data_IF_421089997473
#
_entry.id   IF_421089997473
#
_cell.length_a   1.000
_cell.length_b   1.000
_cell.length_c   1.000
_cell.angle_alpha   90.00
_cell.angle_beta   90.00
_cell.angle_gamma   90.00
#
_symmetry.space_group_name_H-M   'P 1'
#
loop_
_entity.id
_entity.type
_entity.pdbx_description
1 polymer ?
#
# COMPACT_ATOMS: atom_id res chain seq x y z
N UNK A 1 13.05 -13.22 -21.34
CA UNK A 1 12.39 -14.43 -19.91
C UNK A 1 11.35 -14.26 -20.08
N UNK A 2 10.43 -15.68 -20.25
CA UNK A 2 8.74 -15.40 -20.59
C UNK A 2 8.64 -15.95 -18.95
N UNK A 3 7.67 -14.96 -18.47
CA UNK A 3 7.38 -15.58 -17.53
C UNK A 3 5.98 -16.27 -17.82
N UNK A 4 6.30 -17.63 -17.30
CA UNK A 4 4.74 -18.56 -17.41
C UNK A 4 4.48 -18.09 -16.01
N UNK A 5 3.71 -17.73 -15.69
CA UNK A 5 2.89 -17.67 -15.24
C UNK A 5 2.17 -18.90 -14.92
N UNK A 6 2.66 -19.72 -13.64
CA UNK A 6 1.72 -21.15 -13.44
C UNK A 6 0.34 -20.53 -12.41
N UNK A 7 -0.87 -20.70 -13.68
CA UNK A 7 -1.85 -20.25 -13.23
C UNK A 7 -2.49 -21.37 -11.92
N UNK A 8 -2.14 -21.39 -11.13
CA UNK A 8 -2.67 -21.95 -9.73
C UNK A 8 -4.58 -21.86 -9.96
N UNK A 9 -4.90 -23.12 -9.74
CA UNK A 9 -5.92 -22.95 -9.63
C UNK A 9 -6.80 -21.74 -9.02
N UNK A 10 -7.53 -20.74 -9.68
CA UNK A 10 -8.29 -19.78 -8.68
C UNK A 10 -9.50 -20.32 -8.08
N UNK A 11 -9.04 -20.14 -7.11
CA UNK A 11 -10.37 -20.72 -5.82
C UNK A 11 -11.53 -19.10 -6.82
N UNK A 12 -12.43 -19.64 -6.59
CA UNK A 12 -13.63 -19.43 -6.79
C UNK A 12 -14.02 -18.52 -5.75
N UNK A 13 -14.86 -17.75 -5.67
CA UNK A 13 -15.29 -17.01 -4.42
C UNK A 13 -16.60 -17.47 -3.61
N UNK A 14 -16.35 -17.51 -2.19
CA UNK A 14 -17.04 -17.94 -1.63
C UNK A 14 -18.08 -17.13 -0.83
N UNK A 15 -18.92 -17.42 0.09
CA UNK A 15 -19.76 -16.36 1.16
C UNK A 15 -19.02 -15.52 2.24
N UNK A 16 -17.81 -16.23 2.50
CA UNK A 16 -17.13 -15.17 3.45
C UNK A 16 -16.06 -14.10 2.52
N UNK A 17 -15.49 -14.23 1.27
CA UNK A 17 -15.29 -13.72 -0.03
C UNK A 17 -16.11 -12.61 -0.05
N UNK A 18 -17.38 -12.70 -0.58
CA UNK A 18 -18.25 -11.38 -0.79
C UNK A 18 -18.73 -10.61 0.79
N UNK A 19 -18.27 -11.66 1.79
CA UNK A 19 -18.81 -11.20 3.19
C UNK A 19 -17.70 -9.93 3.11
N UNK A 20 -16.33 -10.19 3.04
CA UNK A 20 -15.34 -9.63 3.11
C UNK A 20 -15.29 -8.57 2.27
N UNK A 21 -15.71 -8.34 1.10
CA UNK A 21 -16.06 -7.11 -0.27
C UNK A 21 -16.72 -6.65 0.88
N UNK A 22 -17.75 -7.09 0.90
CA UNK A 22 -18.79 -6.29 0.85
C UNK A 22 -18.09 -4.97 2.37
N UNK A 23 -17.75 -5.54 3.07
CA UNK A 23 -17.04 -4.94 4.25
C UNK A 23 -16.16 -3.90 3.91
N UNK A 24 -15.37 -4.17 3.06
CA UNK A 24 -14.02 -3.84 2.95
C UNK A 24 -14.07 -1.85 2.24
N UNK A 25 -15.29 -2.43 1.36
CA UNK A 25 -15.84 -0.87 0.85
C UNK A 25 -16.30 0.24 1.57
N UNK A 26 -16.77 0.31 2.69
CA UNK A 26 -17.08 1.19 3.60
C UNK A 26 -15.82 1.42 4.67
N UNK A 27 -15.17 0.83 4.80
CA UNK A 27 -14.19 0.93 5.56
C UNK A 27 -12.93 1.52 4.57
N UNK A 28 -12.52 1.36 3.54
CA UNK A 28 -11.80 2.23 2.53
C UNK A 28 -12.72 3.76 2.51
N UNK A 29 -14.03 3.81 2.20
CA UNK A 29 -14.53 5.23 2.19
C UNK A 29 -14.48 5.79 3.27
N UNK A 30 -13.98 5.75 4.83
CA UNK A 30 -14.05 6.18 5.77
C UNK A 30 -12.36 6.23 5.94
N UNK A 31 -11.54 5.46 5.25
CA UNK A 31 -9.80 5.30 5.12
C UNK A 31 -9.40 6.59 4.06
N UNK A 32 -10.50 6.60 3.05
CA UNK A 32 -10.11 7.94 2.22
C UNK A 32 -10.69 9.11 2.96
N UNK A 33 -12.02 9.23 3.59
CA UNK A 33 -12.34 10.83 4.65
C UNK A 33 -10.54 10.99 5.22
N UNK A 34 -10.24 9.99 6.11
CA UNK A 34 -9.36 10.76 6.88
C UNK A 34 -7.81 10.58 6.06
N UNK A 35 -7.54 9.87 4.93
CA UNK A 35 -6.09 10.45 4.76
C UNK A 35 -6.26 11.55 3.66
N UNK A 36 -7.56 12.09 2.61
CA UNK A 36 -7.43 13.05 1.81
C UNK A 36 -8.38 14.16 2.35
N UNK A 37 -9.23 13.99 3.71
CA UNK A 37 -9.74 15.14 4.53
C UNK A 37 -10.90 15.20 3.75
N UNK A 38 -12.21 15.56 4.88
CA UNK A 38 -13.77 15.20 4.20
C UNK A 38 -13.83 15.78 2.54
N UNK A 39 -13.43 17.29 2.96
CA UNK A 39 -13.66 17.62 1.27
C UNK A 39 -13.28 17.40 0.44
N UNK A 40 -12.30 16.71 0.12
CA UNK A 40 -11.73 15.96 -1.04
C UNK A 40 -12.54 14.61 -1.44
N UNK A 41 -12.52 14.09 0.31
CA UNK A 41 -13.44 12.61 -0.10
C UNK A 41 -15.26 12.85 -0.85
N UNK A 42 -15.38 13.61 -0.35
CA UNK A 42 -16.88 13.85 -0.85
C UNK A 42 -17.10 14.71 -1.63
N UNK A 43 -16.04 14.90 -2.71
CA UNK A 43 -16.30 15.73 -3.74
C UNK A 43 -16.40 14.74 -4.77
N UNK A 44 -16.18 13.50 -4.81
CA UNK A 44 -15.72 11.75 -5.53
C UNK A 44 -17.12 11.38 -5.70
N UNK A 45 -16.75 9.90 -6.36
CA UNK A 45 -18.13 8.96 -5.80
C UNK A 45 -18.94 8.85 -5.05
N UNK A 46 -18.08 8.79 -3.41
CA UNK A 46 -18.86 8.40 -2.80
C UNK A 46 -19.32 9.65 -2.25
N UNK A 47 -18.55 10.61 -2.37
CA UNK A 47 -19.68 12.29 -1.94
C UNK A 47 -21.17 12.33 -2.59
N UNK A 48 -21.42 11.69 -4.13
CA UNK A 48 -22.67 11.62 -4.68
C UNK A 48 -23.25 10.59 -4.22
N UNK A 49 -22.53 9.49 -3.21
CA UNK A 49 -23.39 8.04 -3.17
C UNK A 49 -24.00 8.78 -1.77
N UNK A 50 -23.40 9.12 -1.24
CA UNK A 50 -23.97 9.42 0.34
C UNK A 50 -25.03 10.97 0.36
N UNK A 51 -24.82 11.79 -0.85
CA UNK A 51 -25.68 12.98 -1.14
C UNK A 51 -27.16 12.16 -1.60
N UNK A 52 -27.12 11.25 -2.29
CA UNK A 52 -28.37 10.29 -2.95
C UNK A 52 -28.94 9.20 -1.96
N UNK A 53 -28.41 8.62 -0.52
CA UNK A 53 -28.81 7.66 0.05
C UNK A 53 -29.66 8.68 0.97
N UNK A 54 -30.59 7.87 1.77
CA UNK A 54 -31.32 8.58 2.69
C UNK A 54 -30.72 7.86 4.28
N UNK A 55 -29.86 6.78 4.02
CA UNK A 55 -29.55 6.41 5.57
C UNK A 55 -28.23 5.49 5.26
N UNK A 56 -27.81 5.04 5.94
CA UNK A 56 -26.73 3.99 5.97
C UNK A 56 -27.23 2.73 5.12
N UNK A 57 -28.14 1.91 5.06
CA UNK A 57 -28.45 0.76 4.38
C UNK A 57 -29.12 0.73 2.96
N UNK A 58 -29.54 2.29 2.70
CA UNK A 58 -29.69 2.47 0.73
C UNK A 58 -28.06 2.80 0.95
N UNK A 59 -27.49 3.60 1.13
CA UNK A 59 -25.68 3.68 0.73
C UNK A 59 -25.30 2.21 0.74
N UNK A 60 -25.24 1.13 1.69
CA UNK A 60 -24.70 0.33 1.10
C UNK A 60 -24.82 -0.65 -0.22
N UNK A 61 -26.50 -0.71 -0.07
CA UNK A 61 -27.04 -1.41 -1.79
C UNK A 61 -26.74 0.04 -2.58
N UNK A 62 -26.23 0.72 -2.45
CA UNK A 62 -25.51 1.68 -3.59
C UNK A 62 -24.00 0.50 -4.07
N UNK A 63 -23.56 0.48 -3.55
CA UNK A 63 -22.21 -0.43 -3.93
C UNK A 63 -22.50 -1.39 -5.21
N UNK A 64 -21.91 -1.38 -6.08
CA UNK A 64 -21.47 -2.06 -7.41
C UNK A 64 -21.36 -3.38 -7.39
N UNK A 65 -22.06 -3.88 -7.67
CA UNK A 65 -22.32 -5.75 -7.62
C UNK A 65 -20.64 -5.94 -8.14
N UNK A 66 -20.25 -5.37 -9.33
CA UNK A 66 -19.19 -5.31 -10.85
C UNK A 66 -18.08 -4.90 -9.37
N UNK A 67 -17.90 -4.14 -8.54
CA UNK A 67 -17.02 -3.90 -7.57
C UNK A 67 -16.97 -4.75 -6.28
N UNK A 68 -17.98 -5.41 -5.47
CA UNK A 68 -18.05 -6.72 -4.59
C UNK A 68 -17.32 -8.01 -5.72
N UNK A 69 -17.89 -8.05 -6.73
CA UNK A 69 -17.26 -9.16 -7.42
C UNK A 69 -15.88 -8.83 -7.67
N UNK A 70 -15.75 -8.14 -8.02
CA UNK A 70 -14.15 -7.96 -8.15
C UNK A 70 -12.83 -7.91 -7.05
N UNK A 71 -13.44 -7.34 -6.14
CA UNK A 71 -12.87 -7.39 -4.72
C UNK A 71 -12.82 -9.21 -4.15
N UNK A 72 -14.42 -9.41 -3.85
CA UNK A 72 -14.16 -11.44 -3.83
C UNK A 72 -13.64 -12.17 -4.71
N UNK A 73 -13.29 -11.87 -5.54
CA UNK A 73 -12.18 -12.45 -6.74
C UNK A 73 -10.76 -12.28 -6.35
N UNK A 74 -10.34 -11.20 -5.61
CA UNK A 74 -9.15 -11.09 -5.64
C UNK A 74 -9.04 -12.01 -4.13
N UNK A 75 -9.61 -11.19 -3.23
CA UNK A 75 -9.71 -12.05 -1.61
C UNK A 75 -9.31 -13.51 -1.90
N UNK A 76 -10.28 -14.59 -2.85
CA UNK A 76 -10.34 -15.62 -3.21
C UNK A 76 -8.88 -16.34 -4.06
N UNK A 77 -8.45 -15.57 -4.70
CA UNK A 77 -7.27 -15.91 -5.19
C UNK A 77 -5.88 -15.73 -4.58
N UNK A 78 -5.95 -14.82 -3.44
CA UNK A 78 -4.90 -14.51 -2.46
C UNK A 78 -4.98 -15.47 -1.30
N UNK A 79 -5.47 -16.11 -1.11
CA UNK A 79 -5.71 -17.35 0.05
C UNK A 79 -4.64 -18.06 0.13
N UNK A 80 -4.14 -18.76 -1.03
CA UNK A 80 -3.43 -19.87 -1.25
C UNK A 80 -2.12 -19.35 -1.03
N UNK A 81 -2.04 -18.16 -1.55
CA UNK A 81 -0.35 -17.05 -0.94
C UNK A 81 0.17 -16.68 0.68
N UNK A 82 -1.66 -16.82 1.34
CA UNK A 82 -1.39 -15.90 2.67
C UNK A 82 -1.22 -17.28 3.22
N UNK A 83 -0.90 -18.57 3.35
CA UNK A 83 -1.24 -19.89 3.97
C UNK A 83 -0.11 -19.64 4.49
N UNK A 84 1.15 -19.20 4.52
CA UNK A 84 2.35 -19.34 5.26
C UNK A 84 2.44 -18.42 6.16
N UNK A 85 2.09 -17.30 5.48
CA UNK A 85 2.23 -15.45 6.67
C UNK A 85 1.05 -15.96 7.84
N UNK A 86 -0.45 -16.49 7.33
CA UNK A 86 -1.28 -16.89 8.70
C UNK A 86 -0.46 -17.86 9.46
N UNK A 87 0.15 -18.75 9.23
CA UNK A 87 0.98 -20.41 9.69
C UNK A 87 2.14 -18.84 10.69
N UNK A 88 2.79 -18.42 9.82
CA UNK A 88 3.80 -18.00 11.10
C UNK A 88 3.24 -16.63 12.19
N UNK A 89 2.28 -15.99 11.56
CA UNK A 89 1.71 -15.12 12.16
C UNK A 89 0.85 -15.79 13.87
N UNK A 90 -0.30 -16.82 13.56
CA UNK A 90 -0.35 -17.73 14.39
C UNK A 90 0.65 -18.27 15.37
N UNK A 91 1.65 -18.59 14.98
CA UNK A 91 2.83 -18.78 15.33
C UNK A 91 3.62 -17.82 16.01
N UNK A 92 3.01 -16.71 16.60
CA UNK A 92 3.42 -15.36 17.42
C UNK A 92 4.52 -14.40 16.68
N UNK A 93 4.84 -14.98 14.61
CA UNK A 93 5.31 -13.95 14.67
C UNK A 93 4.48 -12.32 14.06
N UNK A 94 5.55 -11.39 14.61
CA UNK A 94 4.60 -9.73 14.81
C UNK A 94 3.97 -9.33 13.25
N UNK A 95 2.85 -9.33 13.49
CA UNK A 95 2.32 -8.72 12.32
C UNK A 95 1.83 -7.44 12.53
N UNK A 96 2.00 -6.45 11.43
CA UNK A 96 1.62 -4.48 11.51
C UNK A 96 1.06 -4.15 10.39
N UNK A 97 -0.81 -4.33 10.84
CA UNK A 97 -1.00 -3.61 9.52
C UNK A 97 -0.74 -2.06 9.17
N UNK A 98 -0.46 -1.49 8.50
CA UNK A 98 -0.88 -0.08 7.64
C UNK A 98 0.61 0.53 8.80
N UNK A 99 2.11 -0.38 8.56
CA UNK A 99 3.58 0.10 9.39
C UNK A 99 3.57 1.56 9.11
N UNK A 100 3.81 2.51 9.91
CA UNK A 100 3.88 3.72 9.49
C UNK A 100 5.79 3.65 10.07
N UNK A 101 6.49 5.04 9.40
CA UNK A 101 8.20 5.15 9.39
C UNK A 101 8.16 6.36 10.55
N UNK A 102 9.34 6.18 11.33
CA UNK A 102 9.91 7.39 12.28
C UNK A 102 9.95 8.53 11.12
N UNK A 103 10.54 8.41 10.28
CA UNK A 103 10.45 9.64 9.51
C UNK A 103 9.38 9.96 8.41
N UNK A 104 8.41 9.21 8.18
CA UNK A 104 7.26 9.16 7.72
C UNK A 104 6.98 10.87 7.35
N UNK A 105 6.32 11.48 8.70
CA UNK A 105 5.83 12.81 8.67
C UNK A 105 6.94 13.55 7.88
N UNK A 106 8.28 13.06 7.94
CA UNK A 106 9.25 14.66 6.73
C UNK A 106 8.76 14.44 5.30
N UNK A 107 8.44 13.74 4.86
CA UNK A 107 7.62 13.42 3.75
C UNK A 107 6.08 13.75 3.37
N UNK A 108 5.66 13.91 4.16
CA UNK A 108 4.24 14.60 4.35
C UNK A 108 3.38 13.41 4.29
N UNK A 109 3.98 11.88 4.85
CA UNK A 109 2.93 10.83 5.45
C UNK A 109 3.59 9.30 4.46
N UNK A 110 3.87 8.17 5.49
CA UNK A 110 4.30 7.22 4.35
C UNK A 110 3.62 6.08 5.45
N UNK A 111 3.16 5.18 5.20
CA UNK A 111 2.63 3.81 5.41
C UNK A 111 3.19 2.70 4.27
N UNK A 112 2.95 1.93 5.09
CA UNK A 112 3.01 0.57 4.19
C UNK A 112 1.74 -0.37 4.55
N UNK A 113 1.85 -1.19 3.51
CA UNK A 113 0.15 -2.06 3.55
C UNK A 113 0.61 -2.79 5.02
N UNK A 114 1.37 -3.85 4.84
CA UNK A 114 1.75 -4.87 6.26
C UNK A 114 3.25 -5.04 6.22
N UNK A 115 3.21 -5.38 7.98
CA UNK A 115 4.75 -6.23 8.03
C UNK A 115 4.24 -7.53 8.71
N UNK A 116 4.81 -8.19 8.49
CA UNK A 116 5.07 -9.58 8.84
C UNK A 116 6.82 -9.77 9.66
N UNK A 117 7.09 -10.04 10.42
CA UNK A 117 8.36 -10.15 11.45
C UNK A 117 9.38 -8.65 10.35
N UNK A 118 9.93 -9.41 9.79
CA UNK A 118 11.06 -8.13 9.12
C UNK A 118 10.37 -8.08 7.54
N UNK A 119 9.41 -8.76 7.21
CA UNK A 119 8.79 -8.88 5.77
C UNK A 119 7.82 -7.37 5.54
N UNK A 120 8.40 -6.28 4.50
CA UNK A 120 7.59 -5.23 4.64
C UNK A 120 6.70 -5.87 3.40
N UNK A 121 5.43 -6.08 3.49
CA UNK A 121 4.41 -5.99 2.25
C UNK A 121 4.08 -4.71 1.38
N UNK A 122 4.08 -4.59 0.16
CA UNK A 122 3.06 -4.03 -0.53
C UNK A 122 2.36 -4.67 -1.49
N UNK A 123 1.16 -3.84 -1.74
CA UNK A 123 -0.24 -4.50 -1.93
C UNK A 123 -0.49 -3.98 -2.89
N UNK A 124 -0.88 -4.09 -4.67
CA UNK A 124 -0.70 -3.23 -5.47
C UNK A 124 -2.01 -4.36 -6.52
N UNK A 125 -3.10 -3.37 -6.83
CA UNK A 125 -4.44 -3.64 -7.58
C UNK A 125 -4.33 -3.81 -9.05
N UNK A 126 -3.05 -2.97 -9.17
CA UNK A 126 -3.03 -2.38 -10.81
C UNK A 126 -3.17 -3.95 -11.79
N UNK A 127 -3.32 -3.74 -13.00
CA UNK A 127 -4.03 -4.48 -14.01
C UNK A 127 -2.70 -4.77 -15.00
N UNK A 128 -2.06 -3.29 -15.12
CA UNK A 128 -0.79 -3.40 -15.83
C UNK A 128 0.53 -3.40 -15.10
N UNK A 129 1.10 -3.98 -15.59
CA UNK A 129 2.71 -4.15 -14.85
C UNK A 129 3.83 -3.66 -16.08
N UNK A 130 4.19 -2.39 -15.77
CA UNK A 130 5.47 -2.03 -16.83
C UNK A 130 6.39 -1.78 -16.19
N UNK A 131 7.32 -2.10 -16.71
CA UNK A 131 8.88 -1.44 -15.86
C UNK A 131 9.49 -0.49 -15.83
N UNK A 132 8.80 0.26 -16.05
CA UNK A 132 8.46 2.17 -14.90
C UNK A 132 8.04 1.40 -14.08
N UNK A 133 6.34 1.34 -13.73
CA UNK A 133 5.89 0.85 -13.08
C UNK A 133 6.37 0.21 -11.54
N UNK A 134 7.37 -0.59 -12.22
CA UNK A 134 7.95 -2.05 -11.08
C UNK A 134 8.92 -0.99 -10.42
N UNK A 135 9.84 -0.43 -11.15
CA UNK A 135 10.47 0.25 -10.78
C UNK A 135 10.45 1.42 -9.69
N UNK A 136 9.46 2.01 -9.90
CA UNK A 136 8.63 3.08 -9.25
C UNK A 136 8.38 2.61 -7.49
N UNK A 137 7.85 1.14 -7.94
CA UNK A 137 7.26 0.52 -6.87
C UNK A 137 8.19 -0.05 -5.73
N UNK A 138 9.37 -0.59 -7.05
CA UNK A 138 10.75 -1.15 -5.80
C UNK A 138 11.25 0.38 -5.22
N UNK A 139 11.33 1.19 -5.81
CA UNK A 139 11.93 2.37 -5.05
C UNK A 139 11.19 3.23 -4.08
N UNK A 140 9.45 3.04 -3.99
CA UNK A 140 8.72 3.40 -2.84
C UNK A 140 8.93 2.02 -1.91
N UNK A 141 9.00 0.71 -1.96
CA UNK A 141 9.48 0.27 -0.90
C UNK A 141 10.98 0.11 -0.25
N UNK A 142 11.88 0.24 -0.79
CA UNK A 142 13.20 0.67 -0.38
C UNK A 142 13.34 2.24 0.58
N UNK A 143 12.10 3.20 -0.27
CA UNK A 143 12.14 4.49 0.42
C UNK A 143 11.34 4.41 1.82
N UNK A 144 10.62 3.39 2.23
CA UNK A 144 10.21 2.86 3.81
C UNK A 144 11.30 2.23 4.30
N UNK A 145 12.17 1.38 3.52
CA UNK A 145 12.80 0.83 4.76
C UNK A 145 13.64 2.06 4.98
N UNK A 146 14.09 3.43 4.14
CA UNK A 146 14.95 4.16 4.20
C UNK A 146 14.35 5.21 5.44
N UNK A 147 12.68 5.51 5.80
CA UNK A 147 12.17 6.45 6.40
C UNK A 147 12.01 5.57 7.52
N UNK A 148 12.13 4.42 7.97
CA UNK A 148 12.30 2.94 9.25
C UNK A 148 13.80 3.70 10.04
N UNK A 149 14.04 5.16 10.60
CA UNK A 149 15.36 5.62 10.79
C UNK A 149 15.56 4.76 11.46
N UNK A 150 15.16 4.32 12.60
CA UNK A 150 15.12 3.88 13.65
C UNK A 150 15.15 2.74 14.22
N UNK A 151 14.65 1.96 13.11
CA UNK A 151 14.88 0.49 12.37
C UNK A 151 13.74 -0.51 13.22
N UNK A 152 12.63 -0.03 13.61
CA UNK A 152 12.09 -0.60 14.84
C UNK A 152 10.64 -1.70 13.89
N UNK A 153 10.89 -1.72 12.70
CA UNK A 153 10.23 -2.94 11.94
C UNK A 153 11.22 -3.73 11.38
N UNK A 154 12.72 -3.80 12.00
CA UNK A 154 13.46 -4.50 10.85
C UNK A 154 13.41 -4.81 9.93
N UNK A 155 13.33 -4.12 8.73
CA UNK A 155 12.86 -4.60 7.65
C UNK A 155 14.41 -5.01 6.82
N UNK A 156 14.42 -6.32 6.42
CA UNK A 156 15.15 -6.90 5.82
C UNK A 156 14.55 -8.26 4.35
N UNK A 157 13.61 -8.08 4.24
CA UNK A 157 12.98 -8.30 3.18
C UNK A 157 11.42 -7.42 2.60
N UNK A 158 11.73 -8.01 1.18
CA UNK A 158 10.09 -7.02 0.38
C UNK A 158 9.25 -7.97 -0.45
N UNK A 159 8.29 -7.54 -0.02
CA UNK A 159 6.98 -8.51 -0.82
C UNK A 159 6.33 -7.40 -1.86
N UNK A 160 6.26 -7.93 -3.05
CA UNK A 160 4.92 -7.35 -3.89
C UNK A 160 4.11 -8.12 -4.16
N UNK A 161 3.13 -8.51 -3.33
CA UNK A 161 1.54 -9.13 -3.36
C UNK A 161 0.64 -8.75 -4.93
N UNK A 162 -0.13 -9.18 -5.87
CA UNK A 162 -0.35 -8.74 -6.47
C UNK A 162 -1.80 -9.22 -6.92
N UNK A 163 -2.98 -9.08 -5.95
CA UNK A 163 -4.36 -10.13 -5.71
C UNK A 163 -4.81 -10.73 -7.22
N UNK A 164 -4.71 -8.98 -8.24
CA UNK A 164 -5.40 -9.31 -9.85
C UNK A 164 -5.00 -10.28 -10.18
N UNK A 165 -2.83 -10.88 -10.41
CA UNK A 165 -2.42 -11.80 -10.85
C UNK A 165 -2.20 -12.88 -9.84
N UNK A 166 -2.82 -13.18 -9.24
CA UNK A 166 -2.48 -14.28 -8.07
C UNK A 166 -0.94 -14.25 -7.99
N UNK A 167 -0.57 -13.44 -7.52
CA UNK A 167 1.06 -13.79 -7.62
C UNK A 167 1.18 -12.77 -6.35
N UNK A 168 2.99 -13.27 -5.80
CA UNK A 168 3.86 -12.61 -4.80
C UNK A 168 5.04 -12.57 -5.46
N UNK A 169 5.92 -11.44 -5.38
CA UNK A 169 7.52 -11.94 -5.07
C UNK A 169 8.06 -10.94 -4.06
N UNK A 170 9.06 -12.00 -3.88
CA UNK A 170 9.71 -11.33 -2.71
C UNK A 170 11.26 -11.27 -3.17
N UNK A 171 12.23 -10.40 -2.31
CA UNK A 171 13.22 -9.70 -2.58
C UNK A 171 14.03 -9.82 -0.95
N UNK A 172 15.00 -10.02 -0.99
CA UNK A 172 15.77 -9.20 0.40
C UNK A 172 16.37 -8.40 0.26
N UNK A 173 16.51 -7.42 1.36
CA UNK A 173 17.02 -6.42 0.96
C UNK A 173 18.18 -6.05 0.12
N UNK A 174 19.10 -7.28 0.49
CA UNK A 174 20.56 -7.48 0.18
C UNK A 174 20.52 -7.45 -1.77
N UNK A 175 19.67 -8.12 -2.01
CA UNK A 175 19.34 -8.01 -3.38
C UNK A 175 18.96 -6.79 -3.75
N UNK A 176 17.76 -5.93 -3.37
CA UNK A 176 17.82 -4.39 -3.94
C UNK A 176 18.62 -3.25 -3.84
N UNK A 177 19.29 -3.71 -2.55
CA UNK A 177 20.59 -2.89 -2.24
C UNK A 177 22.19 -2.94 -3.16
N UNK A 178 22.05 -4.14 -3.32
CA UNK A 178 22.97 -4.37 -3.92
C UNK A 178 24.54 -4.72 -2.63
N UNK A 179 23.81 -4.72 -1.29
CA UNK A 179 24.99 -4.92 -0.19
C UNK A 179 24.46 -5.19 0.84
N UNK A 180 24.95 -5.69 1.40
CA UNK A 180 24.57 -6.19 3.05
C UNK A 180 23.75 -5.25 3.93
N UNK A 181 22.55 -5.31 4.23
CA UNK A 181 21.49 -4.34 4.69
C UNK A 181 22.27 -3.97 6.35
N UNK A 182 23.14 -4.56 6.92
CA UNK A 182 23.64 -4.41 8.05
C UNK A 182 24.27 -3.45 7.99
N UNK A 183 25.36 -2.94 7.11
CA UNK A 183 26.12 -2.13 6.70
C UNK A 183 25.75 -0.94 5.59
N UNK A 184 24.71 -1.39 4.65
CA UNK A 184 24.11 0.30 3.85
C UNK A 184 23.51 0.43 4.66
N UNK A 185 22.53 0.00 5.07
CA UNK A 185 21.04 1.05 5.66
C UNK A 185 21.49 2.32 6.45
N UNK A 186 22.16 1.73 7.28
CA UNK A 186 22.94 3.01 8.42
C UNK A 186 23.11 4.09 7.73
N UNK A 187 24.10 4.17 6.70
CA UNK A 187 24.46 5.06 5.98
C UNK A 187 24.03 5.64 4.39
N UNK A 188 23.14 4.41 3.91
CA UNK A 188 21.85 5.14 3.37
C UNK A 188 20.88 6.18 3.73
N UNK A 189 20.33 5.60 5.48
CA UNK A 189 19.43 6.36 6.08
C UNK A 189 20.03 7.44 6.63
N UNK A 190 21.49 7.68 6.99
CA UNK A 190 22.20 8.91 6.86
C UNK A 190 22.41 9.84 5.79
N UNK A 191 22.40 9.21 4.54
CA UNK A 191 22.35 10.09 3.54
C UNK A 191 20.87 11.01 2.78
N UNK A 192 20.11 10.06 3.50
CA UNK A 192 18.66 10.06 3.15
C UNK A 192 18.10 11.36 4.27
N UNK A 193 18.28 11.21 5.20
CA UNK A 193 18.10 12.27 6.16
C UNK A 193 18.59 13.41 6.37
N UNK A 194 20.10 13.25 5.65
CA UNK A 194 20.49 14.71 4.75
C UNK A 194 19.71 15.15 3.87
N UNK A 195 19.20 14.54 2.98
CA UNK A 195 18.29 15.22 1.74
C UNK A 195 16.69 15.18 2.11
N UNK A 196 16.55 14.94 3.63
CA UNK A 196 15.38 14.89 3.72
C UNK A 196 15.36 16.74 4.67
N UNK A 197 16.38 16.66 5.33
CA UNK A 197 16.78 18.19 5.88
C UNK A 197 16.65 19.20 5.13
N UNK A 198 17.37 19.47 4.02
CA UNK A 198 17.67 19.74 2.97
C UNK A 198 16.32 20.58 2.17
N UNK A 199 15.50 19.46 1.99
CA UNK A 199 14.29 19.44 1.20
C UNK A 199 13.42 20.53 1.85
N UNK A 200 13.07 20.37 3.91
CA UNK A 200 12.69 20.95 4.56
C UNK A 200 13.17 21.94 4.54
N UNK A 201 14.39 22.41 4.85
CA UNK A 201 14.98 23.61 4.54
C UNK A 201 14.59 24.61 3.55
N UNK A 202 14.54 23.73 2.55
CA UNK A 202 14.35 25.18 0.92
C UNK A 202 13.06 25.49 0.99
N UNK A 203 13.20 27.39 1.18
CA UNK A 203 12.42 28.21 0.78
C UNK A 203 10.57 27.85 0.24
N UNK A 204 10.16 27.33 0.82
CA UNK A 204 8.62 27.21 0.04
C UNK A 204 8.16 28.08 -1.45
N UNK A 205 9.27 28.33 -2.64
CA UNK A 205 8.73 28.90 -3.63
C UNK A 205 6.89 28.54 -3.89
N UNK A 206 6.50 29.25 -3.08
CA UNK A 206 5.10 30.09 -3.63
C UNK A 206 5.03 30.85 -4.86
N UNK A 207 5.26 30.34 -5.70
CA UNK A 207 4.31 31.18 -6.74
C UNK A 207 3.71 31.84 -6.99
N UNK A 208 3.98 32.99 -6.69
CA UNK A 208 3.11 34.25 -6.96
C UNK A 208 2.68 34.33 -7.85
N UNK A 209 0.87 34.04 -8.01
CA UNK A 209 0.73 34.15 -9.48
C UNK A 209 1.42 35.75 -10.01
N UNK A 210 1.12 35.79 -11.42
CA UNK A 210 1.72 37.36 -11.99
C UNK A 210 0.37 37.79 -11.76
N UNK A 211 0.97 39.18 -10.92
CA UNK A 211 -0.15 40.18 -10.37
C UNK A 211 -0.42 40.98 -12.03
N UNK A 212 -1.59 40.93 -12.22
CA UNK A 212 -2.12 41.38 -13.45
C UNK A 212 -1.99 42.85 -13.62
N UNK A 213 -0.87 43.35 -14.43
CA UNK A 213 -1.15 44.50 -14.46
C UNK A 213 -1.75 45.38 -15.68
N UNK A 214 -2.38 46.25 -14.68
CA UNK A 214 -3.87 46.65 -15.36
C UNK A 214 -3.14 47.96 -16.34
#
# INVERSE_FOLDING_TARGET
>A
MSLKLALSSVSQPNAESFSLAMASVPLAWCESIYRAGPVVAFEGSLGRQIRRSKDAGELMMSIEDSLVTDLARMHASIGSLLVDWNQSIASGTAYVPNPTFAWGPAVGGADGDLAIGNLLVEVKTTERITNPWLRETLLQMVGYALLDGDDAHAVRSMGLLLPRQPFIRYWSLDELLGADPETALPELREKFASVLIDMLDAPTRREMPPTAAR
#
